data_IF_561146718425
#
_entry.id   IF_561146718425
#
_cell.length_a   1.000
_cell.length_b   1.000
_cell.length_c   1.000
_cell.angle_alpha   90.00
_cell.angle_beta   90.00
_cell.angle_gamma   90.00
#
_symmetry.space_group_name_H-M   'P 1'
#
loop_
_entity.id
_entity.type
_entity.pdbx_description
1 polymer ?
#
# COMPACT_ATOMS: atom_id res chain seq x y z
N UNK A 1 0.67 3.41 10.50
CA UNK A 1 -0.06 2.26 10.19
C UNK A 1 -1.45 1.91 11.05
N UNK A 2 -1.58 1.35 12.26
CA UNK A 2 -2.57 1.13 12.72
C UNK A 2 -3.55 2.15 13.17
N UNK A 3 -2.44 3.06 13.94
CA UNK A 3 -3.15 4.09 14.66
C UNK A 3 -3.37 5.22 13.54
N UNK A 4 -3.51 4.83 12.40
CA UNK A 4 -3.83 5.79 11.32
C UNK A 4 -5.32 4.71 11.16
N UNK A 5 -5.54 3.89 11.17
CA UNK A 5 -6.99 2.98 10.41
C UNK A 5 -8.06 2.74 11.61
N UNK A 6 -7.18 2.58 12.55
CA UNK A 6 -8.03 1.76 13.56
C UNK A 6 -9.44 2.53 14.49
N UNK A 7 -8.98 4.46 14.42
CA UNK A 7 -10.12 4.76 14.68
C UNK A 7 -11.14 5.15 14.11
N UNK A 8 -10.83 5.12 12.41
CA UNK A 8 -11.88 5.76 11.60
C UNK A 8 -12.96 4.83 11.25
N UNK A 9 -13.69 5.32 10.77
CA UNK A 9 -15.18 4.53 10.78
C UNK A 9 -15.57 4.39 9.56
N UNK A 10 -15.12 3.73 8.86
CA UNK A 10 -15.55 2.74 7.04
C UNK A 10 -17.18 2.61 6.41
N UNK A 11 -18.14 3.52 7.18
CA UNK A 11 -19.34 3.51 7.04
C UNK A 11 -20.21 2.30 7.73
N UNK A 12 -19.57 1.94 9.04
CA UNK A 12 -20.25 1.17 10.03
C UNK A 12 -19.14 0.19 10.42
N UNK A 13 -18.20 -0.09 9.67
CA UNK A 13 -16.85 -0.96 9.42
C UNK A 13 -15.91 -0.29 10.57
N UNK A 14 -15.68 -0.79 11.49
CA UNK A 14 -14.69 -0.21 12.44
C UNK A 14 -13.32 -1.22 13.55
N UNK A 15 -12.60 -0.81 14.01
CA UNK A 15 -11.65 -1.04 14.32
C UNK A 15 -10.48 -2.34 13.07
N UNK A 16 -10.37 -1.78 11.87
CA UNK A 16 -9.80 -2.20 11.18
C UNK A 16 -8.23 -2.40 11.56
N UNK A 17 -7.25 -3.02 11.53
CA UNK A 17 -6.26 -3.79 12.41
C UNK A 17 -5.58 -4.84 11.48
N UNK A 18 -4.03 -3.79 10.98
CA UNK A 18 -3.19 -4.83 9.99
C UNK A 18 -2.36 -5.69 11.08
N UNK A 19 -2.18 -6.81 11.12
CA UNK A 19 -1.39 -8.43 12.00
C UNK A 19 0.09 -8.70 10.91
N UNK A 20 0.71 -8.61 11.20
CA UNK A 20 2.02 -9.58 10.47
C UNK A 20 1.99 -10.55 11.05
N UNK A 21 1.23 -11.38 9.73
CA UNK A 21 1.16 -13.02 9.62
C UNK A 21 2.53 -13.67 10.09
N UNK A 22 3.47 -13.14 8.35
CA UNK A 22 4.92 -13.80 8.79
C UNK A 22 5.39 -12.49 8.06
N UNK A 23 6.85 -13.03 7.78
CA UNK A 23 7.71 -12.29 6.46
C UNK A 23 8.73 -12.87 6.30
N UNK A 24 9.34 -12.72 4.88
CA UNK A 24 10.62 -13.13 4.19
C UNK A 24 11.70 -12.23 4.26
N UNK A 25 13.42 -12.20 4.31
CA UNK A 25 14.13 -11.48 3.97
C UNK A 25 14.91 -12.43 2.70
N UNK A 26 14.90 -11.60 1.58
CA UNK A 26 16.06 -12.30 0.61
C UNK A 26 17.41 -11.73 0.69
N UNK A 27 18.27 -12.14 1.56
CA UNK A 27 19.61 -11.88 2.17
C UNK A 27 20.93 -11.64 0.84
N UNK A 28 20.37 -12.73 0.07
CA UNK A 28 21.41 -12.88 -1.23
C UNK A 28 20.92 -12.95 -2.50
N UNK A 29 21.67 -12.70 -3.57
CA UNK A 29 21.18 -12.38 -4.69
C UNK A 29 20.50 -13.61 -5.64
N UNK A 30 21.43 -14.93 -5.15
CA UNK A 30 21.52 -16.45 -5.45
C UNK A 30 20.89 -17.63 -4.44
N UNK A 31 20.02 -16.67 -3.92
CA UNK A 31 19.00 -17.38 -2.82
C UNK A 31 18.33 -18.27 -3.86
N UNK A 32 17.96 -19.83 -4.06
CA UNK A 32 16.86 -20.06 -4.83
C UNK A 32 15.47 -19.97 -4.93
N UNK A 33 15.33 -19.85 -6.01
CA UNK A 33 14.06 -18.97 -6.30
C UNK A 33 13.70 -17.53 -5.99
N UNK A 34 14.61 -16.66 -5.74
CA UNK A 34 14.57 -15.26 -5.06
C UNK A 34 14.17 -14.54 -6.38
N UNK A 35 13.04 -13.83 -6.51
CA UNK A 35 11.86 -13.32 -7.74
C UNK A 35 12.51 -12.03 -8.15
N UNK A 36 13.73 -11.65 -6.88
CA UNK A 36 14.25 -10.45 -7.30
C UNK A 36 15.68 -10.21 -7.82
N UNK A 37 16.28 -11.17 -7.74
CA UNK A 37 17.78 -11.77 -8.47
C UNK A 37 18.04 -10.13 -9.40
N UNK A 38 17.21 -10.23 -10.34
CA UNK A 38 17.57 -8.79 -11.75
C UNK A 38 17.26 -7.80 -10.86
N UNK A 39 17.64 -6.79 -12.01
CA UNK A 39 18.03 -5.25 -11.30
C UNK A 39 16.59 -4.71 -12.64
N UNK A 40 15.61 -4.08 -12.13
CA UNK A 40 14.92 -2.94 -12.89
C UNK A 40 14.86 -1.59 -12.37
N UNK A 41 14.34 -0.45 -12.94
CA UNK A 41 14.02 0.86 -12.51
C UNK A 41 12.63 0.93 -12.69
N UNK A 42 12.07 0.23 -12.99
CA UNK A 42 10.64 0.52 -13.62
C UNK A 42 10.06 -0.65 -11.99
N UNK A 43 9.25 0.49 -10.85
CA UNK A 43 8.26 0.20 -10.06
C UNK A 43 7.17 -0.88 -10.04
N UNK A 44 6.29 -0.98 -11.60
CA UNK A 44 5.36 -1.56 -11.73
C UNK A 44 5.74 -2.81 -12.18
N UNK A 45 6.93 -2.91 -12.60
CA UNK A 45 7.76 -4.71 -13.23
C UNK A 45 8.28 -5.17 -11.54
N UNK A 46 8.73 -4.20 -10.69
CA UNK A 46 9.19 -4.71 -9.54
C UNK A 46 8.26 -5.16 -8.72
N UNK A 47 7.19 -4.59 -8.85
CA UNK A 47 5.61 -4.90 -7.88
C UNK A 47 5.67 -6.45 -8.32
N UNK A 48 5.56 -6.30 -9.83
CA UNK A 48 4.80 -7.47 -10.71
C UNK A 48 5.95 -8.77 -10.36
N UNK A 49 7.27 -8.28 -9.90
CA UNK A 49 8.01 -9.91 -9.29
C UNK A 49 7.71 -10.56 -7.83
N UNK A 50 7.34 -9.56 -7.55
CA UNK A 50 6.14 -9.61 -5.82
C UNK A 50 5.22 -10.37 -6.39
N UNK A 51 4.45 -10.10 -7.00
CA UNK A 51 2.86 -10.68 -7.76
C UNK A 51 2.82 -11.79 -7.72
N UNK A 52 4.01 -12.04 -8.76
CA UNK A 52 4.06 -13.50 -9.51
C UNK A 52 3.96 -14.84 -8.23
N UNK A 53 4.24 -14.64 -6.68
CA UNK A 53 4.39 -15.25 -6.18
C UNK A 53 2.80 -15.88 -5.71
N UNK A 54 2.83 -16.67 -5.07
CA UNK A 54 1.65 -17.00 -4.36
C UNK A 54 1.50 -16.61 -3.30
N UNK A 55 0.65 -15.80 -2.90
CA UNK A 55 0.16 -15.21 -1.55
C UNK A 55 -1.07 -15.51 -1.10
N UNK A 56 -1.91 -16.53 -1.40
CA UNK A 56 -3.23 -16.46 -1.05
C UNK A 56 -3.38 -17.01 0.55
N UNK A 57 -2.64 -17.38 1.16
CA UNK A 57 -2.39 -17.75 2.19
C UNK A 57 -2.38 -16.55 3.25
N UNK A 58 -1.96 -14.75 2.89
CA UNK A 58 -2.20 -13.62 3.24
C UNK A 58 -3.90 -12.78 3.00
N UNK A 59 -3.92 -12.24 3.98
CA UNK A 59 -4.83 -11.02 3.31
C UNK A 59 -4.19 -10.33 2.42
N UNK A 60 -2.93 -9.27 2.48
CA UNK A 60 -2.26 -9.06 1.62
C UNK A 60 -0.15 -9.28 1.56
N UNK A 61 0.14 -9.09 0.77
CA UNK A 61 1.62 -9.16 1.35
C UNK A 61 2.73 -7.55 0.43
N UNK A 62 3.44 -7.05 1.44
CA UNK A 62 3.64 -6.18 1.09
C UNK A 62 5.27 -6.21 0.74
N UNK A 63 6.40 -5.77 -0.48
CA UNK A 63 7.30 -5.83 -0.13
C UNK A 63 8.22 -4.66 -0.06
N UNK A 64 8.92 -4.63 0.90
CA UNK A 64 10.06 -3.37 1.62
C UNK A 64 11.26 -3.29 0.57
N UNK A 65 12.13 -2.43 0.49
CA UNK A 65 12.89 -2.05 -0.35
C UNK A 65 13.95 -0.57 -0.03
N UNK A 66 15.41 -1.24 -0.55
CA UNK A 66 15.74 0.81 -0.49
C UNK A 66 16.02 0.74 -2.35
N UNK A 67 15.61 -0.08 -2.83
CA UNK A 67 15.98 0.15 -3.95
C UNK A 67 14.98 1.71 -5.04
N UNK A 68 15.88 2.33 -6.17
CA UNK A 68 15.31 3.02 -6.63
C UNK A 68 14.37 2.96 -7.14
N UNK A 69 12.93 2.79 -7.49
CA UNK A 69 12.26 2.59 -8.55
C UNK A 69 11.71 3.52 -9.51
N UNK A 70 13.19 4.67 -9.98
CA UNK A 70 12.89 5.67 -10.75
C UNK A 70 12.34 6.66 -10.50
N UNK A 71 12.58 8.09 -10.54
CA UNK A 71 11.91 9.18 -10.45
C UNK A 71 11.38 9.51 -8.78
N UNK A 72 10.17 10.21 -8.58
CA UNK A 72 9.30 10.32 -7.52
C UNK A 72 8.85 8.92 -6.66
N UNK A 73 8.49 7.93 -7.09
CA UNK A 73 7.53 6.64 -6.17
C UNK A 73 8.06 6.46 -5.15
N UNK A 74 7.32 6.46 -4.17
CA UNK A 74 7.47 6.01 -2.87
C UNK A 74 7.53 4.70 -2.51
N UNK A 75 5.76 4.11 -3.42
CA UNK A 75 5.35 2.49 -3.65
C UNK A 75 4.67 2.91 -4.43
N UNK A 76 3.98 1.04 -4.48
CA UNK A 76 2.80 1.57 -5.54
C UNK A 76 1.83 0.01 -4.72
N UNK A 77 0.44 0.08 -4.85
CA UNK A 77 -0.04 -1.48 -4.57
C UNK A 77 -1.41 -1.26 -6.09
N UNK A 78 -1.85 -2.76 -5.76
CA UNK A 78 -3.04 -3.03 -6.98
C UNK A 78 -3.91 -2.29 -5.61
N UNK A 79 -5.22 -1.87 -6.42
CA UNK A 79 -6.06 -1.51 -5.81
C UNK A 79 -7.02 -2.61 -6.13
N UNK A 80 -7.74 -2.32 -4.89
CA UNK A 80 -9.32 -3.53 -4.46
C UNK A 80 -9.25 -5.17 -4.52
N UNK A 81 -7.86 -5.56 -4.24
CA UNK A 81 -7.60 -7.11 -4.62
C UNK A 81 -7.32 -7.36 -2.86
N UNK A 82 -8.22 -7.12 -1.80
CA UNK A 82 -7.61 -7.01 -0.36
C UNK A 82 -8.27 -8.69 0.05
N UNK A 83 -7.18 -9.65 0.24
CA UNK A 83 -7.72 -11.24 0.79
C UNK A 83 -8.02 -12.10 -0.66
N UNK A 84 -7.36 -11.80 -1.74
CA UNK A 84 -7.87 -12.33 -2.97
C UNK A 84 -6.71 -13.49 -3.33
N UNK A 85 -7.50 -14.58 -3.97
CA UNK A 85 -6.83 -15.71 -4.32
C UNK A 85 -5.45 -15.53 -5.37
N UNK A 86 -4.40 -16.10 -5.45
CA UNK A 86 -4.15 -15.72 -6.92
C UNK A 86 -4.81 -16.66 -7.99
N UNK A 87 -4.35 -16.14 -8.79
CA UNK A 87 -5.01 -15.73 -10.95
C UNK A 87 -4.26 -16.36 -11.28
N UNK A 88 -3.96 -17.16 -12.23
CA UNK A 88 -3.24 -17.29 -13.67
C UNK A 88 -2.09 -17.23 -12.86
N UNK A 89 -1.73 -17.58 -11.79
CA UNK A 89 -0.44 -17.55 -11.28
C UNK A 89 0.50 -15.87 -10.86
N UNK A 90 -0.78 -14.97 -10.59
CA UNK A 90 -0.37 -13.85 -10.07
C UNK A 90 -1.06 -13.45 -8.72
N UNK A 91 -0.60 -12.77 -8.03
CA UNK A 91 -1.45 -12.88 -6.52
C UNK A 91 -1.66 -11.42 -6.62
N UNK A 92 -2.20 -10.58 -6.77
CA UNK A 92 -2.76 -9.42 -6.97
C UNK A 92 -3.49 -8.17 -5.72
N UNK A 93 -3.46 -9.46 -4.62
CA UNK A 93 -3.33 -8.87 -2.76
C UNK A 93 -2.13 -8.26 -2.27
N UNK A 94 -1.59 -8.11 -3.50
CA UNK A 94 0.42 -6.86 -3.66
C UNK A 94 0.36 -5.78 -3.31
N UNK A 95 1.48 -5.06 -2.47
CA UNK A 95 2.14 -4.00 -2.65
C UNK A 95 3.51 -3.76 -2.44
N UNK A 96 4.23 -2.45 -2.46
CA UNK A 96 5.52 -2.28 -2.29
C UNK A 96 5.70 -1.09 -1.71
N UNK A 97 6.44 -0.69 -0.84
CA UNK A 97 7.53 0.14 -0.64
C UNK A 97 8.76 0.76 -0.75
N UNK A 98 9.37 1.89 -1.37
CA UNK A 98 10.46 1.52 -1.40
C UNK A 98 11.34 2.87 -0.01
N UNK A 99 12.17 2.77 0.25
CA UNK A 99 12.29 4.11 1.09
C UNK A 99 13.38 4.20 0.63
N UNK A 100 13.87 4.70 -0.79
CA UNK A 100 14.45 5.39 -1.65
C UNK A 100 13.85 5.94 -2.43
N UNK A 101 13.88 7.44 -2.75
CA UNK A 101 13.64 8.29 -4.23
C UNK A 101 14.24 9.43 -4.66
N UNK A 102 13.93 9.44 -5.98
CA UNK A 102 15.09 10.62 -6.53
C UNK A 102 17.07 9.96 -6.07
N UNK A 103 16.97 8.87 -6.30
CA UNK A 103 18.62 8.74 -5.39
C UNK A 103 18.76 8.59 -4.04
N UNK A 104 18.03 9.64 -3.35
CA UNK A 104 18.19 9.76 -1.65
C UNK A 104 17.53 8.70 -1.01
N UNK A 105 17.74 8.62 0.36
CA UNK A 105 16.97 7.89 1.28
C UNK A 105 15.87 8.55 1.85
N UNK A 106 14.61 8.32 2.01
CA UNK A 106 13.48 8.62 2.61
C UNK A 106 13.67 8.92 3.99
N UNK A 107 12.92 10.27 4.57
CA UNK A 107 13.12 10.71 6.19
C UNK A 107 12.17 9.24 6.61
N UNK A 108 12.88 8.54 7.56
CA UNK A 108 11.87 7.14 8.20
C UNK A 108 10.85 7.99 8.71
N UNK A 109 10.43 9.15 9.19
CA UNK A 109 8.69 9.58 9.60
C UNK A 109 7.88 9.64 8.64
N UNK A 110 8.32 9.14 7.25
CA UNK A 110 7.21 9.12 5.89
C UNK A 110 6.83 7.56 6.02
N UNK A 111 7.81 6.76 6.35
CA UNK A 111 7.88 5.19 5.75
C UNK A 111 6.27 4.78 6.16
N UNK A 112 5.91 5.02 7.19
CA UNK A 112 4.67 4.72 7.49
C UNK A 112 3.40 5.26 6.93
N UNK A 113 4.13 6.44 6.68
CA UNK A 113 2.52 7.01 5.76
C UNK A 113 2.57 6.37 4.68
N UNK A 114 3.47 5.81 4.01
CA UNK A 114 3.82 5.66 2.76
C UNK A 114 3.01 4.59 2.38
N UNK A 115 3.57 3.66 3.85
CA UNK A 115 2.67 1.96 3.95
C UNK A 115 1.38 2.13 3.99
N UNK A 116 0.89 3.62 4.79
CA UNK A 116 -0.44 3.48 5.34
C UNK A 116 -1.34 4.04 4.04
N UNK A 117 -0.49 4.68 3.07
CA UNK A 117 -1.06 5.22 1.66
C UNK A 117 -1.02 3.84 0.66
N UNK A 118 -0.10 3.44 0.39
CA UNK A 118 -0.57 1.74 0.10
C UNK A 118 -1.31 0.95 0.47
N UNK A 119 -1.37 0.92 1.77
CA UNK A 119 -2.59 -0.32 2.09
C UNK A 119 -4.23 0.41 1.86
N UNK A 120 -4.04 1.73 1.50
CA UNK A 120 -5.02 2.71 1.79
C UNK A 120 -5.70 2.11 -0.04
N UNK A 121 -4.86 2.05 -1.54
CA UNK A 121 -4.82 1.26 -2.54
C UNK A 121 -4.89 0.04 -2.63
N UNK A 122 -4.74 -0.73 -1.27
CA UNK A 122 -4.97 -2.35 -1.68
C UNK A 122 -6.72 -2.07 -1.08
N UNK A 123 -7.45 -1.10 -0.14
CA UNK A 123 -8.49 -1.14 0.58
C UNK A 123 -9.76 -0.59 -0.68
N UNK A 124 -8.88 -0.11 -1.34
CA UNK A 124 -9.66 0.04 -2.30
C UNK A 124 -10.21 1.75 -2.57
N UNK A 125 -8.99 2.88 -2.23
CA UNK A 125 -9.08 4.28 -2.60
C UNK A 125 -7.95 4.34 -3.58
N UNK A 126 -8.36 5.36 -4.30
CA UNK A 126 -7.67 5.99 -5.28
C UNK A 126 -7.05 7.70 -4.60
N UNK A 127 -6.42 8.38 -5.44
CA UNK A 127 -5.57 9.96 -5.03
C UNK A 127 -7.26 10.53 -5.09
N UNK A 128 -7.03 11.15 -3.43
CA UNK A 128 -8.11 12.59 -3.28
C UNK A 128 -8.31 13.57 -4.47
N UNK A 129 -7.28 13.53 -5.26
CA UNK A 129 -7.39 14.63 -6.61
C UNK A 129 -7.50 13.27 -7.84
N UNK A 130 -8.04 12.25 -7.88
CA UNK A 130 -8.46 11.51 -9.27
C UNK A 130 -9.39 12.34 -9.80
N UNK A 131 -9.39 12.21 -11.46
CA UNK A 131 -10.62 12.32 -11.85
C UNK A 131 -11.57 11.70 -12.35
N UNK A 132 -12.63 11.56 -12.62
CA UNK A 132 -13.95 11.04 -11.60
C UNK A 132 -14.89 10.45 -13.29
N UNK A 133 -15.33 9.91 -13.11
CA UNK A 133 -16.03 9.67 -14.88
C UNK A 133 -17.07 10.95 -15.33
N UNK A 134 -16.90 12.00 -14.32
CA UNK A 134 -17.60 13.09 -15.49
C UNK A 134 -16.15 14.33 -15.63
N UNK A 135 -14.86 13.79 -15.97
CA UNK A 135 -13.62 14.47 -16.21
C UNK A 135 -13.12 15.33 -15.25
N UNK A 136 -14.17 15.73 -13.92
CA UNK A 136 -13.54 16.24 -12.94
C UNK A 136 -13.08 15.66 -11.64
N UNK A 137 -11.78 16.57 -11.24
CA UNK A 137 -11.10 16.35 -10.29
C UNK A 137 -12.31 15.42 -9.08
N UNK A 138 -12.07 14.56 -8.43
CA UNK A 138 -12.74 14.16 -7.08
C UNK A 138 -13.02 15.14 -5.75
N UNK A 139 -12.59 16.45 -5.50
CA UNK A 139 -12.73 16.80 -4.68
C UNK A 139 -13.67 17.62 -5.61
N UNK A 140 -13.58 18.38 -6.80
CA UNK A 140 -14.07 19.15 -7.07
C UNK A 140 -15.88 18.93 -7.10
N UNK A 141 -16.08 17.63 -7.25
CA UNK A 141 -17.51 17.04 -7.09
C UNK A 141 -17.71 16.94 -5.70
N UNK A 142 -17.18 16.62 -4.98
CA UNK A 142 -17.31 16.52 -3.15
C UNK A 142 -16.18 17.46 -2.27
N UNK A 143 -16.71 18.54 -2.65
CA UNK A 143 -16.09 19.70 -1.53
C UNK A 143 -15.30 19.04 -0.76
N UNK A 144 -16.41 18.14 0.27
CA UNK A 144 -15.80 17.89 1.57
C UNK A 144 -14.68 16.75 1.72
N UNK A 145 -13.87 16.50 0.19
CA UNK A 145 -12.88 15.70 0.02
C UNK A 145 -11.53 16.89 0.00
N UNK A 146 -11.88 18.45 -0.33
CA UNK A 146 -10.96 19.06 -0.42
C UNK A 146 -10.39 19.54 0.62
N UNK A 147 -8.68 19.41 0.72
CA UNK A 147 -7.83 20.13 1.97
C UNK A 147 -7.76 21.52 2.26
N UNK A 148 -7.02 21.83 2.94
CA UNK A 148 -6.58 23.42 3.19
C UNK A 148 -5.25 23.33 3.53
N UNK A 149 -4.71 24.38 3.47
CA UNK A 149 -2.95 25.37 3.64
C UNK A 149 -2.67 24.65 4.84
N UNK A 150 -3.96 25.19 5.72
CA UNK A 150 -3.38 25.17 7.03
C UNK A 150 -3.51 23.48 7.51
N UNK A 151 -4.38 22.49 7.37
CA UNK A 151 -4.57 21.40 7.69
C UNK A 151 -3.78 20.35 6.74
N UNK A 152 -3.17 20.60 5.41
CA UNK A 152 -2.56 19.82 5.04
C UNK A 152 -3.04 18.64 4.05
N UNK A 153 -2.63 18.40 3.19
CA UNK A 153 -3.35 17.46 2.43
C UNK A 153 -3.61 15.87 3.24
N UNK A 154 -4.74 15.18 2.71
CA UNK A 154 -4.87 13.74 3.53
C UNK A 154 -4.01 13.21 3.05
N UNK A 155 -4.09 12.21 3.61
CA UNK A 155 -3.07 10.16 3.65
C UNK A 155 -3.60 10.33 2.16
N UNK A 156 -4.58 10.36 1.18
CA UNK A 156 -4.54 9.47 -0.25
C UNK A 156 -4.43 10.54 -1.03
N UNK A 157 -3.36 11.73 -0.91
CA UNK A 157 -2.86 12.88 -2.13
C UNK A 157 -2.01 12.02 -2.81
N UNK A 158 -2.21 12.69 -3.88
CA UNK A 158 -1.11 11.48 -5.06
C UNK A 158 0.47 12.00 -5.09
N UNK A 159 0.85 13.37 -4.24
CA UNK A 159 2.41 13.69 -3.64
C UNK A 159 2.22 13.46 -2.23
N UNK A 160 3.75 12.76 -2.28
CA UNK A 160 4.19 12.90 -0.67
C UNK A 160 4.26 14.19 0.27
N UNK A 161 3.39 13.95 1.44
CA UNK A 161 3.59 14.89 2.32
C UNK A 161 4.89 14.86 3.43
N UNK A 162 4.93 15.71 3.95
CA UNK A 162 5.97 15.89 4.80
C UNK A 162 5.48 15.29 6.57
N UNK A 163 4.31 14.71 6.58
CA UNK A 163 3.78 13.93 7.89
C UNK A 163 3.74 15.06 8.93
N UNK A 164 3.74 16.33 9.18
CA UNK A 164 3.85 17.81 9.94
C UNK A 164 2.16 17.91 9.86
N UNK A 165 1.69 17.82 8.96
CA UNK A 165 0.36 18.73 8.85
C UNK A 165 -0.72 17.64 9.55
N UNK A 166 -1.58 18.01 10.13
CA UNK A 166 -2.68 17.45 10.65
C UNK A 166 -3.41 16.16 10.03
N UNK A 167 -3.82 16.49 8.52
CA UNK A 167 -4.72 15.59 7.64
C UNK A 167 -3.60 15.06 6.91
N UNK A 168 -2.48 14.94 6.98
CA UNK A 168 -1.41 13.89 6.29
C UNK A 168 -1.61 12.42 6.72
N UNK A 169 -2.07 12.35 8.27
CA UNK A 169 -2.37 11.21 9.08
C UNK A 169 -3.91 10.45 8.73
N UNK A 170 -4.91 10.96 7.92
CA UNK A 170 -6.05 11.44 8.41
C UNK A 170 -6.38 10.83 6.79
N UNK A 171 -7.65 10.08 6.12
CA UNK A 171 -8.58 9.99 5.22
C UNK A 171 -9.41 10.95 5.12
N UNK A 172 -9.67 11.42 3.76
CA UNK A 172 -10.27 12.33 3.14
C UNK A 172 -11.85 11.40 3.40
N UNK A 173 -13.18 12.41 3.33
CA UNK A 173 -13.81 11.92 3.20
C UNK A 173 -14.09 10.99 1.80
N UNK A 174 -13.94 11.19 0.96
CA UNK A 174 -13.75 10.42 -0.52
C UNK A 174 -13.17 8.62 -0.35
N UNK A 175 -11.89 9.34 0.45
CA UNK A 175 -11.05 7.90 0.85
C UNK A 175 -11.72 6.71 1.51
N UNK A 176 -12.31 7.13 2.80
CA UNK A 176 -13.16 6.53 3.94
C UNK A 176 -14.81 6.09 2.30
N UNK A 177 -15.36 6.74 1.74
CA UNK A 177 -16.68 6.30 0.86
C UNK A 177 -16.28 5.05 0.23
N UNK A 178 -14.70 5.25 -0.74
CA UNK A 178 -14.06 4.01 -1.53
C UNK A 178 -13.91 2.78 -0.74
N UNK A 179 -12.81 2.88 0.17
CA UNK A 179 -12.88 1.68 0.76
C UNK A 179 -13.80 1.18 1.22
N UNK A 180 -14.74 2.14 2.41
CA UNK A 180 -15.81 1.45 2.42
C UNK A 180 -17.08 0.64 1.25
N UNK A 181 -17.14 1.19 0.39
CA UNK A 181 -17.48 0.68 -1.18
C UNK A 181 -16.99 -0.81 -1.09
N UNK A 182 -15.58 -0.66 -1.05
CA UNK A 182 -15.24 -1.79 -1.50
C UNK A 182 -15.30 -2.93 -0.55
N UNK A 183 -14.64 -2.71 0.78
CA UNK A 183 -14.96 -2.99 1.75
C UNK A 183 -16.50 -3.97 2.02
N UNK A 184 -17.65 -3.40 1.59
CA UNK A 184 -18.70 -4.18 1.35
C UNK A 184 -19.31 -5.11 0.29
N UNK A 185 -18.20 -4.90 -0.57
CA UNK A 185 -18.24 -6.39 -1.34
C UNK A 185 -17.65 -7.45 -1.42
N UNK A 186 -16.52 -6.80 -0.72
CA UNK A 186 -15.49 -7.87 -0.27
C UNK A 186 -16.03 -8.59 1.22
N UNK A 187 -16.48 -8.01 2.06
CA UNK A 187 -17.36 -8.48 3.33
C UNK A 187 -18.14 -9.50 3.06
N UNK A 188 -19.12 -9.83 2.12
CA UNK A 188 -19.68 -10.99 2.01
C UNK A 188 -18.71 -12.52 1.44
N UNK A 189 -17.63 -11.95 0.86
CA UNK A 189 -16.46 -13.24 1.11
C UNK A 189 -15.35 -13.38 2.02
N UNK A 190 -14.88 -12.22 3.07
CA UNK A 190 -14.16 -11.86 4.13
C UNK A 190 -14.09 -12.95 5.39
N UNK A 191 -15.67 -12.62 5.69
CA UNK A 191 -15.22 -13.84 6.95
C UNK A 191 -15.16 -15.35 7.47
N UNK A 192 -15.16 -15.77 6.17
CA UNK A 192 -15.27 -17.28 5.74
C UNK A 192 -13.47 -17.66 5.68
N UNK A 193 -12.79 -16.90 5.07
CA UNK A 193 -11.23 -16.86 4.64
C UNK A 193 -10.41 -16.81 5.84
N UNK A 194 -10.58 -15.39 6.81
CA UNK A 194 -9.83 -15.22 7.86
C UNK A 194 -10.92 -16.34 9.05
N UNK A 195 -10.71 -17.30 9.51
CA UNK A 195 -11.46 -18.18 10.36
C UNK A 195 -10.95 -17.69 11.59
N UNK A 196 -11.54 -17.00 12.61
CA UNK A 196 -11.57 -16.32 13.63
C UNK A 196 -10.52 -15.74 14.31
N UNK A 197 -10.14 -14.41 13.24
CA UNK A 197 -9.23 -13.79 13.59
C UNK A 197 -10.01 -11.93 13.15
N UNK A 198 -10.23 -11.01 14.10
CA UNK A 198 -10.62 -9.57 13.72
C UNK A 198 -9.60 -9.03 13.24
N UNK A 199 -8.44 -9.61 12.22
CA UNK A 199 -7.30 -8.53 12.05
C UNK A 199 -7.07 -9.27 10.27
N UNK A 200 -6.64 -8.22 9.49
CA UNK A 200 -6.11 -8.32 8.50
C UNK A 200 -4.85 -8.97 8.24
N UNK A 201 -4.79 -9.81 7.83
CA UNK A 201 -2.91 -10.88 7.89
C UNK A 201 -1.73 -10.05 6.76
N UNK A 202 -1.13 -9.30 7.16
CA UNK A 202 -0.04 -8.88 6.25
C UNK A 202 1.38 -9.41 6.02
N UNK A 203 1.56 -10.10 5.09
CA UNK A 203 2.95 -10.76 4.95
C UNK A 203 3.75 -9.30 4.43
N UNK A 204 5.18 -9.35 4.95
CA UNK A 204 6.26 -8.52 4.90
C UNK A 204 7.26 -9.40 3.75
N UNK A 205 7.56 -9.09 2.92
CA UNK A 205 8.64 -9.54 1.97
C UNK A 205 9.92 -8.51 2.31
N UNK A 206 11.18 -8.24 2.34
CA UNK A 206 12.29 -7.53 2.25
C UNK A 206 12.99 -7.91 1.66
N UNK A 207 13.53 -7.05 0.38
CA UNK A 207 15.15 -7.62 -0.46
C UNK A 207 16.05 -6.73 0.46
N UNK A 208 16.88 -7.17 0.68
CA UNK A 208 18.14 -6.65 1.62
C UNK A 208 18.95 -5.64 0.46
N UNK A 209 18.81 -4.95 0.50
CA UNK A 209 19.66 -4.04 -0.95
C UNK A 209 21.39 -3.63 -0.44
N UNK A 210 21.88 -3.42 1.00
CA UNK A 210 22.57 -3.04 1.44
C UNK A 210 23.80 -4.04 0.99
N UNK A 211 23.82 -5.30 0.62
CA UNK A 211 24.21 -6.60 0.38
C UNK A 211 24.79 -6.72 -0.92
N UNK A 212 24.17 -6.07 -2.29
CA UNK A 212 24.38 -6.52 -3.71
C UNK A 212 24.90 -5.74 -4.35
N UNK A 213 25.93 -4.56 -3.52
CA UNK A 213 27.27 -3.80 -4.16
C UNK A 213 28.40 -5.20 -4.34
N UNK A 214 28.29 -5.48 -5.48
CA UNK A 214 29.48 -6.04 -5.26
C UNK A 214 30.94 -4.67 -5.72
N UNK A 215 31.78 -5.55 -3.86
CA UNK A 215 32.87 -4.91 -3.91
C UNK A 215 33.58 -5.00 -5.69
N UNK A 216 33.42 -3.91 -6.23
CA UNK A 216 34.12 -3.71 -7.27
C UNK A 216 35.78 -3.01 -7.46
#
# INVERSE_FOLDING_TARGET
VNAIFKPVDFGGIRGINFMIAGFKIWKYKEEPFNPFKEETTDSDEFLRWHAKQDHSKYCLSFLFTFRYGGGTIHGLAFSCFLCTLSTRGESYNTGMITFRTNGNEDPRARWHLTLALELGHSLGSEHDQQVVESGMKEYEKYPECASTDEQGDFLMHPFANDGYKKNNHLFSPCSIRNITRNLRVHSYFHFSLCRGEHYTQLYLSFRHSHLWKSNG
#
